data_IF_835276779891
#
_entry.id   IF_835276779891
#
_cell.length_a   1.000
_cell.length_b   1.000
_cell.length_c   1.000
_cell.angle_alpha   90.00
_cell.angle_beta   90.00
_cell.angle_gamma   90.00
#
_symmetry.space_group_name_H-M   'P 1'
#
loop_
_entity.id
_entity.type
_entity.pdbx_description
1 polymer ?
#
# COMPACT_ATOMS: atom_id res chain seq x y z
N UNK A 1 1.44 12.63 -49.85
CA UNK A 1 1.99 13.33 -48.92
C UNK A 1 1.24 13.47 -47.51
N UNK A 2 0.18 13.02 -47.49
CA UNK A 2 -0.64 12.95 -45.81
C UNK A 2 -0.85 11.70 -45.68
N UNK A 3 -0.52 10.28 -46.65
CA UNK A 3 0.09 8.95 -45.68
C UNK A 3 1.02 8.88 -44.93
N UNK A 4 2.40 9.38 -45.33
CA UNK A 4 3.36 10.27 -44.51
C UNK A 4 2.96 10.52 -42.82
N UNK A 5 2.37 11.44 -42.63
CA UNK A 5 1.86 12.29 -41.54
C UNK A 5 0.85 11.47 -40.71
N UNK A 6 -0.12 10.58 -41.45
CA UNK A 6 -0.77 9.85 -40.36
C UNK A 6 -0.29 8.66 -39.98
N UNK A 7 1.10 8.19 -40.80
CA UNK A 7 2.02 7.38 -40.10
C UNK A 7 2.61 7.62 -38.49
N UNK A 8 3.21 9.52 -38.83
CA UNK A 8 3.85 10.01 -37.57
C UNK A 8 2.91 10.21 -36.86
N UNK A 9 1.87 11.02 -37.03
CA UNK A 9 0.96 11.30 -35.83
C UNK A 9 0.78 9.74 -35.48
N UNK A 10 0.34 8.40 -35.94
CA UNK A 10 -0.05 7.05 -35.21
C UNK A 10 1.01 6.85 -34.33
N UNK A 11 2.54 7.36 -34.69
CA UNK A 11 3.21 6.92 -33.96
C UNK A 11 3.85 7.72 -32.70
N UNK A 12 3.40 8.67 -32.82
CA UNK A 12 3.63 9.86 -31.77
C UNK A 12 2.52 9.24 -30.76
N UNK A 13 1.32 9.00 -31.09
CA UNK A 13 -0.09 8.81 -30.17
C UNK A 13 0.09 7.48 -29.80
N UNK A 14 0.93 6.76 -30.83
CA UNK A 14 1.30 5.09 -29.62
C UNK A 14 2.17 5.35 -28.50
N UNK A 15 3.43 6.67 -28.28
CA UNK A 15 4.11 6.59 -27.28
C UNK A 15 3.60 7.57 -26.55
N UNK A 16 2.76 8.13 -26.32
CA UNK A 16 1.79 9.10 -25.78
C UNK A 16 0.97 8.37 -24.80
N UNK A 17 -0.23 7.05 -25.47
CA UNK A 17 -0.87 6.04 -25.14
C UNK A 17 -0.23 5.42 -24.05
N UNK A 18 0.77 5.00 -24.44
CA UNK A 18 1.70 4.18 -23.31
C UNK A 18 2.16 4.94 -22.53
N UNK A 19 2.53 5.96 -22.30
CA UNK A 19 2.62 7.01 -21.49
C UNK A 19 1.67 7.04 -20.57
N UNK A 20 0.95 7.31 -20.48
CA UNK A 20 -0.69 7.85 -20.57
C UNK A 20 -1.01 6.06 -19.27
N UNK A 21 -0.68 5.26 -20.26
CA UNK A 21 -1.00 3.81 -19.48
C UNK A 21 0.09 3.87 -18.46
N UNK A 22 1.43 4.11 -18.21
CA UNK A 22 2.16 4.01 -17.46
C UNK A 22 2.25 4.71 -16.29
N UNK A 23 1.05 6.20 -16.62
CA UNK A 23 0.71 7.47 -15.35
C UNK A 23 -0.35 6.76 -14.66
N UNK A 24 -1.42 5.72 -15.53
CA UNK A 24 -2.51 5.85 -14.96
C UNK A 24 -2.16 4.23 -14.43
N UNK A 25 -1.68 3.22 -14.88
CA UNK A 25 -1.39 1.89 -13.52
C UNK A 25 -0.35 2.23 -12.48
N UNK A 26 0.37 3.22 -12.89
CA UNK A 26 1.22 4.16 -11.16
C UNK A 26 0.45 5.02 -10.73
N UNK A 27 -0.74 5.12 -10.57
CA UNK A 27 -1.61 6.19 -9.57
C UNK A 27 -2.25 4.92 -8.97
N UNK A 28 -2.98 4.32 -10.29
CA UNK A 28 -4.13 3.06 -9.74
C UNK A 28 -3.16 2.06 -8.51
N UNK A 29 -1.94 1.91 -8.98
CA UNK A 29 -0.87 1.16 -7.50
C UNK A 29 -0.43 2.03 -7.12
N UNK A 30 -0.42 3.00 -6.59
CA UNK A 30 0.23 3.84 -5.42
C UNK A 30 -1.28 4.16 -4.96
N UNK A 31 -2.27 4.49 -5.11
CA UNK A 31 -3.27 4.77 -4.53
C UNK A 31 -3.72 3.77 -3.68
N UNK A 32 -4.11 2.55 -4.51
CA UNK A 32 -4.41 1.41 -3.59
C UNK A 32 -3.09 0.71 -2.36
N UNK A 33 -1.80 1.31 -2.68
CA UNK A 33 -0.85 0.83 -1.67
C UNK A 33 -1.05 2.01 -0.58
N UNK A 34 -0.77 3.92 -0.42
CA UNK A 34 -1.30 4.34 0.02
C UNK A 34 -2.60 3.89 1.19
N UNK A 35 -3.71 3.46 1.25
CA UNK A 35 -5.18 2.95 1.43
C UNK A 35 -4.40 1.98 2.06
N UNK A 36 -4.08 0.59 1.71
CA UNK A 36 -3.56 -0.13 2.50
C UNK A 36 -2.34 0.26 3.70
N UNK A 37 -1.41 1.11 3.36
CA UNK A 37 -0.64 1.52 4.24
C UNK A 37 -1.47 3.01 5.29
N UNK A 38 -2.30 3.28 5.22
CA UNK A 38 -3.03 3.92 6.13
C UNK A 38 -4.47 2.97 6.97
N UNK A 39 -4.96 2.11 6.34
CA UNK A 39 -5.42 0.97 6.69
C UNK A 39 -4.73 -0.10 8.16
N UNK A 40 -3.66 -0.29 7.69
CA UNK A 40 -2.20 -0.82 8.37
C UNK A 40 -1.82 -0.28 9.69
N UNK A 41 -1.89 1.57 9.45
CA UNK A 41 -1.56 2.26 10.37
C UNK A 41 -2.32 2.33 11.45
N UNK A 42 -4.00 2.84 11.26
CA UNK A 42 -4.65 2.34 11.98
C UNK A 42 -5.25 1.27 12.34
N UNK A 43 -4.94 -0.14 11.64
CA UNK A 43 -5.68 -0.86 12.43
C UNK A 43 -4.00 -1.43 14.00
N UNK A 44 -3.09 -1.06 13.62
CA UNK A 44 -1.91 -1.12 14.43
C UNK A 44 -2.04 0.00 16.04
N UNK A 45 -2.68 1.49 15.40
CA UNK A 45 -2.84 2.46 16.63
C UNK A 45 -4.02 1.80 17.45
N UNK A 46 -5.09 1.24 17.11
CA UNK A 46 -6.47 0.56 17.32
C UNK A 46 -6.31 -0.74 18.56
N UNK A 47 -4.88 -1.71 18.09
CA UNK A 47 -4.00 -3.15 18.38
C UNK A 47 -3.50 -2.19 19.96
N UNK A 48 -2.86 -0.75 19.84
CA UNK A 48 -1.67 -0.41 20.99
C UNK A 48 -2.93 0.18 22.01
N UNK A 49 -3.17 0.85 21.26
CA UNK A 49 -5.11 1.26 22.57
C UNK A 49 -5.69 0.27 23.42
N UNK A 50 -5.90 -0.54 21.97
CA UNK A 50 -6.07 -2.37 23.30
C UNK A 50 -5.41 -2.90 24.25
N UNK A 51 -4.35 -2.40 23.87
CA UNK A 51 -3.24 -2.96 24.84
C UNK A 51 -3.24 -2.44 25.87
N UNK A 52 -2.73 -0.99 25.87
CA UNK A 52 -2.66 -0.10 26.57
C UNK A 52 -4.07 0.02 27.83
N UNK A 53 -5.45 -0.36 27.21
CA UNK A 53 -6.38 -0.65 28.35
C UNK A 53 -6.41 -1.62 29.29
N UNK A 54 -5.76 -2.98 28.04
CA UNK A 54 -5.81 -3.95 29.16
C UNK A 54 -4.75 -4.15 30.09
N UNK A 55 -3.46 -3.67 29.91
CA UNK A 55 -2.26 -3.65 31.00
C UNK A 55 -2.68 -2.71 31.91
N UNK A 56 -3.34 -1.59 31.60
CA UNK A 56 -4.53 -1.34 32.94
C UNK A 56 -5.36 -1.50 33.82
N UNK A 57 -6.21 -2.07 32.92
CA UNK A 57 -7.28 -2.83 33.68
C UNK A 57 -6.27 -4.55 34.74
N UNK A 58 -5.12 -5.29 34.18
CA UNK A 58 -4.72 -5.66 34.45
C UNK A 58 -3.80 -5.37 35.82
N UNK A 59 -3.49 -4.07 36.08
CA UNK A 59 -2.65 -3.90 36.77
C UNK A 59 -3.75 -3.54 38.34
N UNK A 60 -5.14 -2.94 38.12
CA UNK A 60 -5.70 -2.93 38.69
C UNK A 60 -6.90 -4.05 39.41
N UNK A 61 -6.99 -5.12 38.80
CA UNK A 61 -7.91 -5.98 38.88
C UNK A 61 -7.03 -6.97 39.05
N UNK A 62 -5.63 -7.35 39.12
CA UNK A 62 -4.58 -8.58 39.06
C UNK A 62 -4.74 -9.39 40.19
N UNK A 63 -5.51 -8.43 41.14
CA UNK A 63 -5.68 -9.36 42.70
C UNK A 63 -6.78 -10.73 42.80
N UNK A 64 -7.59 -10.70 41.11
CA UNK A 64 -8.81 -11.38 41.35
C UNK A 64 -8.27 -12.59 39.92
N UNK A 65 -7.93 -13.50 40.32
CA UNK A 65 -7.08 -14.85 39.20
C UNK A 65 -8.29 -15.27 37.94
N UNK A 66 -9.02 -14.74 38.56
CA UNK A 66 -10.10 -15.16 37.09
C UNK A 66 -10.25 -14.33 36.35
N UNK A 67 -10.55 -12.84 36.90
CA UNK A 67 -10.87 -12.08 36.02
C UNK A 67 -9.21 -11.61 35.37
N UNK A 68 -8.14 -12.54 35.95
CA UNK A 68 -6.34 -12.06 35.32
C UNK A 68 -6.51 -12.84 34.32
N UNK A 69 -7.28 -14.03 34.19
CA UNK A 69 -6.36 -15.17 33.34
C UNK A 69 -7.45 -14.55 31.85
N UNK A 70 -9.10 -13.70 32.48
CA UNK A 70 -9.86 -13.72 31.01
C UNK A 70 -8.92 -12.46 30.42
N UNK A 71 -8.41 -12.03 31.40
CA UNK A 71 -7.47 -10.65 30.50
C UNK A 71 -6.12 -11.55 30.00
N UNK A 72 -5.66 -11.88 30.10
CA UNK A 72 -4.83 -12.63 29.60
C UNK A 72 -5.13 -13.21 28.31
N UNK A 73 -5.99 -13.79 28.39
CA UNK A 73 -6.96 -14.64 26.95
C UNK A 73 -7.30 -14.03 26.06
N UNK A 74 -8.01 -12.56 26.36
CA UNK A 74 -8.60 -11.63 25.48
C UNK A 74 -7.02 -10.77 25.04
N UNK A 75 -6.22 -10.66 25.30
CA UNK A 75 -4.99 -10.55 25.07
C UNK A 75 -3.80 -11.13 24.15
N UNK A 76 -4.35 -12.46 24.65
CA UNK A 76 -3.61 -13.28 23.62
C UNK A 76 -4.55 -13.41 22.33
N UNK A 77 -5.54 -13.62 22.62
CA UNK A 77 -6.59 -13.60 21.09
C UNK A 77 -6.84 -12.15 20.15
N UNK A 78 -6.65 -11.48 20.74
CA UNK A 78 -6.02 -10.17 20.59
C UNK A 78 -5.12 -9.89 19.73
N UNK A 79 -4.13 -10.06 20.15
CA UNK A 79 -2.94 -10.66 19.40
C UNK A 79 -2.73 -11.38 17.94
N UNK A 80 -3.39 -12.54 18.11
CA UNK A 80 -3.92 -13.64 17.61
C UNK A 80 -4.38 -12.85 15.67
N UNK A 81 -5.41 -11.69 16.35
CA UNK A 81 -6.38 -11.38 15.27
C UNK A 81 -5.83 -10.27 14.88
N UNK A 82 -5.11 -9.34 15.44
CA UNK A 82 -4.34 -7.81 15.03
C UNK A 82 -2.85 -9.11 14.47
N UNK A 83 -2.42 -9.84 14.48
CA UNK A 83 -1.32 -10.54 13.77
C UNK A 83 -2.03 -11.25 12.18
N UNK A 84 -3.18 -11.77 12.21
CA UNK A 84 -3.77 -11.86 11.44
C UNK A 84 -4.49 -10.54 10.23
N UNK A 85 -4.87 -10.13 10.03
CA UNK A 85 -5.12 -8.76 9.71
C UNK A 85 -3.99 -8.12 9.32
N UNK A 86 -2.68 -7.90 10.34
CA UNK A 86 -1.86 -7.20 9.64
C UNK A 86 -0.91 -8.12 8.57
N UNK A 87 -1.04 -9.35 8.70
CA UNK A 87 0.24 -10.28 7.68
C UNK A 87 -0.93 -10.07 6.33
N UNK A 88 -2.17 -9.55 6.81
CA UNK A 88 -3.05 -9.84 5.54
C UNK A 88 -2.82 -8.74 4.62
N UNK A 89 -3.14 -7.18 5.24
CA UNK A 89 -2.95 -5.99 5.05
C UNK A 89 -1.58 -6.19 4.33
N UNK A 90 -0.41 -6.82 4.75
CA UNK A 90 1.16 -7.26 3.96
C UNK A 90 1.09 -8.36 2.79
N UNK A 91 0.17 -9.12 2.85
CA UNK A 91 0.25 -10.07 1.87
C UNK A 91 -0.38 -9.58 0.46
N UNK A 92 -1.45 -8.41 0.64
CA UNK A 92 -2.16 -7.53 -0.41
C UNK A 92 -1.50 -6.68 -1.12
N UNK A 93 -0.78 -5.78 -0.12
CA UNK A 93 -0.01 -4.73 -0.25
C UNK A 93 1.53 -5.60 -1.32
N UNK A 94 1.60 -6.61 -1.32
CA UNK A 94 3.30 -7.51 -1.67
C UNK A 94 2.65 -7.71 -3.26
N UNK A 95 0.98 -8.65 -2.87
CA UNK A 95 0.75 -8.77 -4.32
C UNK A 95 0.06 -7.69 -5.20
N UNK A 96 -0.37 -6.54 -4.81
CA UNK A 96 -0.48 -5.20 -5.42
C UNK A 96 0.59 -4.74 -6.03
N UNK A 97 1.97 -4.45 -5.49
CA UNK A 97 3.19 -4.06 -5.46
C UNK A 97 3.79 -4.84 -7.39
N UNK A 98 3.69 -6.23 -6.56
CA UNK A 98 4.43 -7.04 -7.75
C UNK A 98 3.14 -6.87 -8.97
N UNK A 99 1.78 -6.84 -8.87
CA UNK A 99 1.29 -6.40 -9.76
C UNK A 99 1.50 -5.42 -10.75
N UNK A 100 1.68 -4.43 -9.79
CA UNK A 100 1.82 -3.03 -10.65
C UNK A 100 3.34 -3.04 -10.97
N UNK A 101 4.54 -3.32 -10.73
CA UNK A 101 5.57 -3.62 -11.02
C UNK A 101 5.85 -4.60 -12.71
N UNK A 102 4.77 -5.77 -12.54
CA UNK A 102 4.75 -6.66 -13.72
C UNK A 102 3.68 -5.72 -14.85
N UNK A 103 3.12 -5.16 -14.91
CA UNK A 103 2.50 -4.68 -15.84
C UNK A 103 3.49 -3.11 -16.35
N UNK A 104 3.82 -2.36 -15.48
CA UNK A 104 4.85 -1.68 -15.69
C UNK A 104 6.20 -2.13 -16.52
N UNK A 105 6.78 -3.53 -16.17
CA UNK A 105 7.63 -3.99 -17.00
C UNK A 105 6.89 -4.44 -18.46
N UNK A 106 6.03 -4.59 -18.61
CA UNK A 106 5.00 -5.29 -19.66
C UNK A 106 5.40 -3.61 -20.56
N UNK A 107 4.70 -2.87 -20.15
CA UNK A 107 4.70 -1.07 -20.74
C UNK A 107 5.55 -0.63 -21.42
N UNK A 108 6.96 -0.73 -20.26
CA UNK A 108 8.31 -0.21 -20.50
C UNK A 108 8.81 -1.30 -21.77
N UNK A 109 8.55 -2.95 -22.01
CA UNK A 109 9.17 -3.44 -22.68
C UNK A 109 8.37 -3.31 -24.33
N UNK A 110 7.16 -2.78 -24.21
CA UNK A 110 6.18 -1.82 -25.31
C UNK A 110 6.66 -0.75 -25.94
N UNK A 111 7.37 0.15 -24.42
CA UNK A 111 8.01 1.58 -25.22
C UNK A 111 9.11 1.13 -25.49
N UNK A 112 9.87 0.04 -25.37
CA UNK A 112 11.63 -0.17 -26.01
C UNK A 112 11.45 -0.68 -26.89
N UNK A 113 10.45 -1.37 -27.50
CA UNK A 113 10.40 -1.96 -29.03
C UNK A 113 9.54 -0.88 -29.94
N UNK A 114 8.70 -0.32 -29.49
CA UNK A 114 8.32 1.15 -30.37
C UNK A 114 9.66 1.85 -30.25
N UNK A 115 10.53 2.43 -29.39
CA UNK A 115 11.70 2.99 -29.92
C UNK A 115 12.83 2.81 -30.74
N UNK A 116 12.65 1.47 -30.37
CA UNK A 116 13.62 0.64 -31.29
C UNK A 116 13.23 0.54 -32.84
N UNK A 117 11.69 0.33 -33.07
CA UNK A 117 11.44 0.38 -34.07
C UNK A 117 11.71 2.06 -35.00
N UNK A 118 10.97 2.78 -34.20
CA UNK A 118 11.44 4.42 -34.31
C UNK A 118 12.69 4.64 -35.05
N UNK A 119 13.90 4.26 -33.75
CA UNK A 119 14.92 4.36 -34.59
C UNK A 119 15.82 3.35 -35.53
N UNK A 120 15.45 2.50 -35.88
CA UNK A 120 16.20 1.70 -36.46
C UNK A 120 14.96 2.26 -38.03
N UNK A 121 13.85 2.32 -38.27
CA UNK A 121 13.34 3.29 -39.29
C UNK A 121 14.01 4.48 -39.62
N UNK A 122 14.72 5.05 -39.11
CA UNK A 122 15.07 6.98 -38.65
C UNK A 122 16.28 6.20 -39.42
N UNK A 123 17.24 5.72 -38.59
CA UNK A 123 18.46 5.51 -39.13
C UNK A 123 18.62 4.78 -40.31
N UNK A 124 17.73 4.16 -40.91
CA UNK A 124 17.90 2.90 -42.29
C UNK A 124 17.29 4.23 -43.53
N UNK A 125 16.16 4.97 -42.97
CA UNK A 125 15.68 5.68 -44.25
C UNK A 125 16.51 7.27 -44.19
N UNK A 126 17.04 7.93 -43.15
CA UNK A 126 17.37 9.18 -43.21
C UNK A 126 18.63 9.49 -42.06
N UNK A 127 19.13 8.48 -42.39
CA UNK A 127 20.65 8.18 -41.39
C UNK A 127 20.75 8.86 -40.31
N UNK A 128 22.12 8.76 -39.85
CA UNK A 128 22.81 9.83 -38.54
C UNK A 128 22.48 11.29 -38.79
N UNK A 129 20.96 11.83 -39.23
CA UNK A 129 20.90 13.52 -39.36
C UNK A 129 20.05 14.00 -38.21
N UNK A 130 20.23 15.46 -37.82
CA UNK A 130 19.68 16.11 -37.01
C UNK A 130 18.08 15.56 -36.04
N UNK A 131 17.76 14.62 -37.59
CA UNK A 131 16.16 14.23 -37.11
C UNK A 131 16.51 12.73 -36.35
N UNK A 132 17.25 12.01 -36.02
CA UNK A 132 17.86 10.97 -35.69
C UNK A 132 18.42 11.49 -34.29
N UNK A 133 18.66 12.43 -33.92
CA UNK A 133 19.27 13.03 -32.39
C UNK A 133 17.76 13.26 -31.63
N UNK A 134 17.09 14.06 -32.39
CA UNK A 134 15.83 14.81 -32.18
C UNK A 134 14.73 13.59 -31.92
N UNK A 135 14.83 12.62 -32.00
CA UNK A 135 14.10 11.33 -31.84
C UNK A 135 14.78 10.62 -31.20
N UNK A 136 16.22 10.42 -30.95
CA UNK A 136 17.00 9.93 -29.83
C UNK A 136 16.22 10.25 -28.44
N UNK A 137 16.69 12.20 -28.13
CA UNK A 137 16.64 12.66 -27.14
C UNK A 137 15.00 12.28 -26.53
N UNK A 138 13.92 12.64 -27.62
CA UNK A 138 12.83 12.39 -27.56
C UNK A 138 12.59 11.00 -26.16
N UNK A 139 13.03 9.73 -27.02
CA UNK A 139 12.89 8.68 -26.47
C UNK A 139 13.32 8.23 -25.16
N UNK A 140 14.55 9.51 -24.90
CA UNK A 140 15.26 9.28 -23.16
C UNK A 140 14.36 9.59 -22.73
N UNK A 141 14.01 10.52 -22.95
CA UNK A 141 12.96 11.89 -22.23
C UNK A 141 12.03 11.06 -21.53
N UNK A 142 10.70 9.93 -22.62
CA UNK A 142 10.04 9.32 -22.01
C UNK A 142 10.81 7.79 -20.94
N UNK A 143 11.69 7.65 -21.07
CA UNK A 143 12.90 6.51 -20.36
C UNK A 143 13.03 7.58 -18.99
N UNK A 144 13.10 8.13 -19.20
CA UNK A 144 13.55 8.97 -17.54
C UNK A 144 12.40 8.95 -16.46
N UNK A 145 10.77 9.25 -16.96
CA UNK A 145 9.32 9.73 -16.85
C UNK A 145 9.53 7.62 -16.08
N UNK A 146 9.44 6.66 -16.86
CA UNK A 146 9.35 5.38 -16.77
C UNK A 146 10.48 5.07 -15.30
N UNK A 147 11.53 5.29 -15.30
CA UNK A 147 12.65 4.84 -14.41
C UNK A 147 12.58 6.00 -12.99
N UNK A 148 11.72 7.19 -13.23
CA UNK A 148 10.91 8.04 -11.79
C UNK A 148 9.98 6.95 -11.41
N UNK A 149 8.72 6.38 -12.70
CA UNK A 149 7.90 5.48 -12.08
C UNK A 149 8.01 4.68 -10.72
N UNK A 150 9.26 3.70 -11.29
CA UNK A 150 9.95 2.46 -10.72
C UNK A 150 10.69 2.96 -9.34
N UNK A 151 11.30 4.49 -9.38
CA UNK A 151 11.58 4.91 -8.15
C UNK A 151 10.54 5.13 -7.06
N UNK A 152 9.48 5.61 -7.38
CA UNK A 152 8.49 6.08 -6.74
C UNK A 152 7.97 4.63 -6.31
N UNK A 153 8.36 3.78 -6.78
CA UNK A 153 7.27 2.23 -6.44
C UNK A 153 8.16 1.52 -5.27
N UNK A 154 9.36 1.65 -5.29
CA UNK A 154 10.84 1.63 -4.32
C UNK A 154 10.43 2.25 -3.48
N UNK A 155 10.01 3.43 -3.36
CA UNK A 155 10.49 4.12 -2.21
C UNK A 155 9.02 3.79 -1.40
N UNK A 156 7.78 3.44 -1.76
CA UNK A 156 6.70 3.23 -1.29
C UNK A 156 6.91 1.95 -0.73
N UNK A 157 7.78 0.92 -1.55
CA UNK A 157 7.97 -0.19 -0.65
C UNK A 157 9.28 -0.39 0.19
N UNK A 158 9.93 1.04 0.48
CA UNK A 158 10.55 1.01 1.17
C UNK A 158 9.76 1.52 2.68
N UNK A 159 8.77 2.41 2.60
CA UNK A 159 8.42 3.03 3.67
C UNK A 159 7.68 1.83 4.02
N UNK A 160 6.99 0.89 3.55
CA UNK A 160 6.55 -0.34 3.66
C UNK A 160 7.38 -1.17 4.93
N UNK A 161 8.65 -1.15 4.71
CA UNK A 161 9.47 -1.98 5.58
C UNK A 161 10.45 -1.08 6.95
N UNK A 162 9.94 -0.14 6.43
CA UNK A 162 10.84 0.66 7.55
C UNK A 162 10.45 1.78 9.02
N UNK A 163 8.51 1.20 9.24
CA UNK A 163 8.38 0.58 10.45
C UNK A 163 8.96 0.37 11.55
N UNK A 164 10.07 -0.28 11.26
CA UNK A 164 10.32 -0.95 12.67
C UNK A 164 10.41 0.50 13.88
N UNK A 165 11.00 1.51 13.07
CA UNK A 165 10.97 2.74 14.47
C UNK A 165 10.22 3.46 14.22
N UNK A 166 9.13 3.41 13.45
CA UNK A 166 7.41 4.99 13.85
C UNK A 166 6.86 3.95 14.85
N UNK A 167 7.20 2.33 15.60
CA UNK A 167 6.10 2.03 16.23
C UNK A 167 6.52 3.09 17.86
N UNK A 168 7.41 3.02 18.02
CA UNK A 168 8.00 4.08 19.50
C UNK A 168 7.54 5.11 19.18
N UNK A 169 7.46 5.98 18.40
CA UNK A 169 6.32 7.53 17.87
C UNK A 169 4.99 7.48 18.13
N UNK A 170 4.53 6.18 17.38
CA UNK A 170 3.23 5.87 17.48
C UNK A 170 2.97 5.43 19.09
N UNK A 171 3.41 4.45 20.18
CA UNK A 171 3.33 4.80 21.09
C UNK A 171 3.37 6.49 22.39
N UNK A 172 4.14 6.98 21.58
CA UNK A 172 3.93 8.19 22.13
C UNK A 172 2.96 8.98 21.34
N UNK A 173 2.21 8.96 20.62
CA UNK A 173 1.18 9.60 20.18
C UNK A 173 -0.22 8.78 20.89
N UNK A 174 -0.07 7.52 20.90
CA UNK A 174 -1.30 6.82 21.79
C UNK A 174 -1.47 7.97 23.06
N UNK A 175 -0.19 7.83 23.76
CA UNK A 175 -0.77 8.44 25.08
C UNK A 175 -1.17 9.21 25.18
N UNK A 176 -1.06 10.75 23.86
CA UNK A 176 -1.85 11.44 23.73
C UNK A 176 -3.88 11.40 23.05
N UNK A 177 -3.79 10.57 22.62
CA UNK A 177 -5.02 10.02 21.53
C UNK A 177 -6.10 8.88 23.15
N UNK A 178 -5.24 8.45 23.81
CA UNK A 178 -6.15 8.51 24.95
C UNK A 178 -7.24 9.12 25.57
N UNK A 179 -6.78 10.56 25.32
CA UNK A 179 -8.61 11.19 25.90
C UNK A 179 -9.44 12.17 25.08
N UNK A 180 -9.25 11.16 23.51
CA UNK A 180 -10.21 11.10 22.86
C UNK A 180 -10.95 10.14 22.46
N UNK A 181 -11.17 9.17 23.02
CA UNK A 181 -11.76 8.17 23.11
C UNK A 181 -12.88 8.25 23.92
N UNK A 182 -13.62 9.08 24.14
CA UNK A 182 -14.54 9.59 25.71
C UNK A 182 -15.66 8.70 25.02
N UNK A 183 -16.32 7.92 24.10
CA UNK A 183 -17.42 7.69 23.66
C UNK A 183 -17.11 6.05 24.34
N UNK A 184 -18.02 5.43 25.42
CA UNK A 184 -18.14 4.27 25.56
C UNK A 184 -18.80 3.03 24.32
N UNK A 185 -18.74 3.34 23.52
CA UNK A 185 -19.71 2.84 21.96
C UNK A 185 -18.03 2.82 20.93
N UNK A 186 -17.29 3.36 20.68
CA UNK A 186 -16.35 3.68 20.10
C UNK A 186 -15.30 2.53 21.28
N UNK A 187 -15.07 2.55 22.33
CA UNK A 187 -14.12 1.61 23.47
C UNK A 187 -14.68 0.11 23.44
N UNK A 188 -16.06 -0.21 23.01
CA UNK A 188 -16.84 -1.43 23.01
C UNK A 188 -16.91 -1.78 21.31
N UNK A 189 -16.68 -1.04 20.30
CA UNK A 189 -16.32 -1.36 19.38
C UNK A 189 -15.05 -2.25 18.81
N UNK A 190 -14.18 -1.13 19.36
CA UNK A 190 -12.46 -1.54 20.03
C UNK A 190 -12.24 -3.07 20.32
N UNK A 191 -12.99 -3.55 21.23
CA UNK A 191 -13.16 -4.70 22.25
C UNK A 191 -13.55 -5.50 20.84
N UNK A 192 -14.95 -5.70 20.23
CA UNK A 192 -15.54 -6.22 19.45
C UNK A 192 -14.63 -6.64 18.16
N UNK A 193 -13.76 -5.96 17.92
CA UNK A 193 -12.72 -5.99 16.72
C UNK A 193 -11.64 -7.24 17.18
N UNK A 194 -11.19 -6.91 18.21
CA UNK A 194 -9.89 -7.86 18.30
C UNK A 194 -9.95 -9.15 19.15
N UNK A 195 -10.99 -8.83 20.46
CA UNK A 195 -11.40 -9.69 21.33
C UNK A 195 -13.55 -9.97 21.38
N UNK A 196 -13.80 -10.31 19.94
CA UNK A 196 -15.31 -10.57 20.13
C UNK A 196 -15.71 -11.16 21.19
N UNK A 197 -16.24 -10.53 22.41
CA UNK A 197 -16.89 -11.55 22.92
C UNK A 197 -17.49 -12.90 22.78
N UNK A 198 -17.11 -13.54 23.02
CA UNK A 198 -17.66 -15.07 22.61
C UNK A 198 -19.22 -14.46 22.74
N UNK A 199 -19.93 -14.47 21.95
CA UNK A 199 -21.85 -14.32 21.83
C UNK A 199 -22.23 -15.22 23.04
N UNK A 200 -22.50 -14.87 23.97
CA UNK A 200 -22.84 -15.70 25.32
C UNK A 200 -23.60 -16.57 25.00
N UNK A 201 -23.59 -17.78 25.61
CA UNK A 201 -24.63 -18.72 25.63
C UNK A 201 -25.39 -17.98 26.71
N UNK A 202 -26.55 -17.59 26.15
CA UNK A 202 -27.55 -16.69 27.43
C UNK A 202 -27.60 -18.08 28.52
N UNK A 203 -27.14 -17.19 29.37
CA UNK A 203 -27.74 -17.31 30.73
C UNK A 203 -29.25 -17.51 30.95
N UNK A 204 -29.31 -18.94 30.51
CA UNK A 204 -30.51 -19.92 30.27
C UNK A 204 -31.59 -20.32 31.84
N UNK A 205 -31.40 -19.98 32.61
CA UNK A 205 -32.45 -20.07 33.96
C UNK A 205 -31.28 -21.14 34.82
N UNK A 206 -30.94 -20.37 36.32
CA UNK A 206 -31.26 -21.19 37.81
C UNK A 206 -32.92 -21.46 37.44
N UNK A 207 -33.71 -22.67 37.54
CA UNK A 207 -34.54 -22.61 38.43
C UNK A 207 -34.71 -24.34 38.07
#
# INVERSE_FOLDING_TARGET
MEEAIWVRFLNEGVSLLLLIGVGWILYQGMKKNHLLLSEREETFRRYLLFREDLKVRMKLYGEDEHTYRELLRNLSEGWKNFKRAYDQYLETLLKNVTKTNRFLQFLTLALILNSFRLLFESYYFFGLKSRFFYLLTRELSNYVIVALGFFLLKEQGYRFFSMKGEVDKMDREILFYSNHLTEMAEKRALYDEFSPLEKGEGDGKKD
#
